data_IF_813544018544
#
_entry.id   IF_813544018544
#
_cell.length_a   1.000
_cell.length_b   1.000
_cell.length_c   1.000
_cell.angle_alpha   90.00
_cell.angle_beta   90.00
_cell.angle_gamma   90.00
#
_symmetry.space_group_name_H-M   'P 1'
#
loop_
_entity.id
_entity.type
_entity.pdbx_description
1 polymer ?
#
# COMPACT_ATOMS: atom_id res chain seq x y z
N UNK A 1 -6.45 -11.61 -15.32
CA UNK A 1 -5.42 -10.66 -14.70
C UNK A 1 -5.40 -10.97 -13.30
N UNK A 2 -4.50 -11.04 -12.27
CA UNK A 2 -4.79 -11.26 -10.67
C UNK A 2 -3.87 -10.91 -10.03
N UNK A 3 -4.73 -10.01 -8.88
CA UNK A 3 -4.06 -9.45 -7.59
C UNK A 3 -4.07 -10.15 -6.39
N UNK A 4 -3.13 -9.50 -5.51
CA UNK A 4 -3.11 -9.69 -4.50
C UNK A 4 -2.83 -8.13 -3.23
N UNK A 5 -4.10 -8.28 -2.73
CA UNK A 5 -4.23 -7.09 -1.78
C UNK A 5 -3.99 -7.51 -0.07
N UNK A 6 -2.65 -7.10 0.48
CA UNK A 6 -2.66 -7.55 1.82
C UNK A 6 -3.46 -6.66 2.58
N UNK A 7 -3.79 -7.01 3.62
CA UNK A 7 -5.14 -6.00 4.36
C UNK A 7 -6.65 -5.80 3.57
N UNK A 8 -6.48 -6.55 2.76
CA UNK A 8 -7.58 -6.19 1.63
C UNK A 8 -9.52 -6.59 2.37
N UNK A 9 -9.07 -6.75 3.25
CA UNK A 9 -10.67 -6.61 3.72
C UNK A 9 -11.34 -5.71 4.32
N UNK A 10 -10.99 -4.66 4.61
CA UNK A 10 -11.44 -4.10 5.53
C UNK A 10 -10.37 -2.59 4.93
N UNK A 11 -11.08 -1.21 4.95
CA UNK A 11 -10.46 0.42 4.63
C UNK A 11 -9.78 0.96 3.32
N UNK A 12 -8.96 1.26 3.09
CA UNK A 12 -8.19 1.29 2.06
C UNK A 12 -8.15 0.17 0.92
N UNK A 13 -7.31 -0.95 1.70
CA UNK A 13 -7.22 -2.46 0.91
C UNK A 13 -8.66 -2.90 0.48
N UNK A 14 -10.04 -2.82 1.03
CA UNK A 14 -10.91 -2.78 0.67
C UNK A 14 -11.14 -2.23 -0.83
N UNK A 15 -11.40 -1.01 -0.75
CA UNK A 15 -11.69 -0.25 -1.52
C UNK A 15 -10.66 -0.46 -2.92
N UNK A 16 -9.05 -0.74 -2.82
CA UNK A 16 -8.36 -1.26 -3.93
C UNK A 16 -9.02 -2.27 -4.34
N UNK A 17 -8.93 -3.48 -3.66
CA UNK A 17 -9.33 -4.77 -4.07
C UNK A 17 -10.77 -4.97 -4.63
N UNK A 18 -11.51 -4.16 -4.22
CA UNK A 18 -12.80 -3.95 -5.08
C UNK A 18 -12.87 -3.24 -6.81
N UNK A 19 -11.70 -1.89 -6.45
CA UNK A 19 -11.14 -0.89 -7.31
C UNK A 19 -10.38 -2.08 -8.53
N UNK A 20 -9.44 -2.90 -8.15
CA UNK A 20 -9.19 -3.93 -8.93
C UNK A 20 -9.70 -4.96 -9.71
N UNK A 21 -11.10 -5.58 -9.06
CA UNK A 21 -11.96 -6.03 -9.51
C UNK A 21 -13.13 -5.15 -10.65
N UNK A 22 -12.96 -4.34 -10.19
CA UNK A 22 -13.92 -3.63 -11.69
C UNK A 22 -13.03 -3.24 -13.33
N UNK A 23 -11.74 -3.05 -12.54
CA UNK A 23 -10.50 -3.04 -13.63
C UNK A 23 -10.33 -4.61 -14.20
N UNK A 24 -11.14 -5.60 -14.35
CA UNK A 24 -11.37 -7.09 -14.58
C UNK A 24 -10.26 -7.91 -14.19
N UNK A 25 -9.37 -8.01 -12.94
CA UNK A 25 -8.68 -8.16 -12.13
C UNK A 25 -9.65 -9.42 -11.05
N UNK A 26 -8.83 -10.91 -11.23
CA UNK A 26 -9.21 -11.43 -9.68
C UNK A 26 -8.31 -11.38 -8.81
N UNK A 27 -9.02 -11.13 -7.64
CA UNK A 27 -8.30 -10.39 -6.07
C UNK A 27 -8.02 -11.29 -4.96
N UNK A 28 -7.13 -12.21 -5.11
CA UNK A 28 -6.62 -12.49 -3.20
C UNK A 28 -6.70 -11.27 -2.22
N UNK A 29 -7.60 -11.30 -1.35
CA UNK A 29 -8.13 -10.81 -0.29
C UNK A 29 -7.33 -10.89 1.04
N UNK A 30 -6.24 -10.93 1.40
CA UNK A 30 -5.57 -11.04 2.43
C UNK A 30 -5.62 -10.46 3.68
N UNK A 31 -6.17 -11.13 4.70
CA UNK A 31 -6.39 -10.79 5.99
C UNK A 31 -5.72 -11.28 7.23
N UNK A 32 -6.05 -10.57 8.14
CA UNK A 32 -5.00 -11.10 9.39
C UNK A 32 -6.19 -11.82 10.40
N UNK A 33 -7.65 -11.18 10.97
CA UNK A 33 -8.16 -11.36 11.98
C UNK A 33 -9.55 -10.73 11.07
N UNK A 34 -9.98 -10.26 10.34
CA UNK A 34 -11.33 -9.58 9.99
C UNK A 34 -11.38 -10.59 9.07
N UNK A 35 -12.12 -12.24 9.19
CA UNK A 35 -12.13 -12.43 8.20
C UNK A 35 -13.99 -12.65 7.38
N UNK A 36 -14.54 -12.37 8.62
CA UNK A 36 -16.50 -11.32 8.00
C UNK A 36 -16.11 -10.34 6.97
N UNK A 37 -15.33 -9.61 7.14
CA UNK A 37 -15.01 -8.54 6.29
C UNK A 37 -14.67 -8.72 5.00
N UNK A 38 -13.59 -10.14 5.02
CA UNK A 38 -12.75 -10.18 4.04
C UNK A 38 -13.56 -11.16 3.40
N UNK A 39 -14.50 -12.43 4.11
CA UNK A 39 -15.66 -12.93 3.03
C UNK A 39 -16.49 -11.97 2.28
N UNK A 40 -17.06 -10.63 2.72
CA UNK A 40 -17.42 -9.68 2.27
C UNK A 40 -16.76 -8.83 1.37
N UNK A 41 -15.75 -9.11 0.94
CA UNK A 41 -14.97 -8.50 0.17
C UNK A 41 -15.24 -9.19 -0.99
N UNK A 42 -14.82 -10.28 -0.89
CA UNK A 42 -14.74 -11.58 -2.05
C UNK A 42 -16.07 -11.89 -2.46
N UNK A 43 -16.92 -11.69 -1.47
CA UNK A 43 -18.23 -11.86 -2.20
C UNK A 43 -19.00 -10.84 -3.09
N UNK A 44 -18.40 -9.43 -3.09
CA UNK A 44 -18.86 -8.52 -3.86
C UNK A 44 -17.95 -8.15 -5.01
N UNK A 45 -16.31 -8.63 -4.87
CA UNK A 45 -15.98 -9.31 -6.28
C UNK A 45 -16.34 -10.12 -6.92
N UNK A 46 -16.59 -11.21 -6.70
CA UNK A 46 -17.72 -12.33 -7.42
C UNK A 46 -18.89 -11.83 -7.80
N UNK A 47 -19.88 -10.75 -7.39
CA UNK A 47 -20.67 -10.33 -7.74
C UNK A 47 -20.10 -9.33 -9.45
N UNK A 48 -19.52 -8.50 -9.12
CA UNK A 48 -18.57 -8.07 -10.06
C UNK A 48 -18.04 -8.98 -11.04
N UNK A 49 -17.86 -10.25 -11.15
CA UNK A 49 -18.38 -11.61 -12.16
C UNK A 49 -16.44 -11.89 -12.42
N UNK A 50 -15.51 -11.37 -11.16
CA UNK A 50 -14.38 -11.69 -11.18
C UNK A 50 -14.05 -12.78 -9.81
N UNK A 51 -12.96 -13.79 -10.03
CA UNK A 51 -12.79 -14.77 -9.18
C UNK A 51 -12.62 -14.05 -7.71
N UNK A 52 -12.41 -14.70 -7.13
CA UNK A 52 -12.30 -14.05 -5.35
C UNK A 52 -11.80 -15.19 -4.19
N UNK A 53 -10.26 -15.18 -3.47
CA UNK A 53 -10.20 -15.43 -2.70
C UNK A 53 -10.06 -15.00 -1.46
N UNK A 54 -10.14 -15.28 -0.17
CA UNK A 54 -10.12 -14.70 1.06
C UNK A 54 -8.80 -15.58 2.04
N UNK A 55 -7.65 -14.72 2.27
CA UNK A 55 -6.31 -15.66 2.57
C UNK A 55 -6.02 -14.83 4.13
N UNK A 56 -6.29 -16.00 5.39
CA UNK A 56 -5.63 -15.49 6.80
C UNK A 56 -4.10 -15.65 6.51
N UNK A 57 -3.96 -14.43 6.63
CA UNK A 57 -1.93 -15.09 7.21
C UNK A 57 -1.89 -14.08 8.44
N UNK A 58 -0.74 -14.23 9.52
CA UNK A 58 -0.02 -12.80 10.39
C UNK A 58 0.93 -12.30 9.47
N UNK A 59 0.95 -11.61 9.38
CA UNK A 59 2.24 -10.64 8.38
C UNK A 59 3.30 -10.26 9.60
N UNK A 60 3.10 -10.88 10.64
CA UNK A 60 4.37 -10.94 12.27
C UNK A 60 5.00 -12.18 11.84
N UNK A 61 4.61 -13.10 11.13
CA UNK A 61 4.80 -14.58 11.07
C UNK A 61 5.22 -14.68 9.38
N UNK A 62 6.66 -14.83 9.62
CA UNK A 62 7.60 -14.87 8.26
C UNK A 62 7.28 -16.37 7.70
N UNK A 63 6.65 -17.58 7.97
CA UNK A 63 6.02 -18.33 7.13
C UNK A 63 5.20 -18.48 6.80
N UNK A 64 4.01 -17.63 7.30
CA UNK A 64 3.07 -17.23 7.22
C UNK A 64 3.05 -16.38 5.70
N UNK A 65 3.47 -14.95 6.29
CA UNK A 65 3.81 -14.14 5.19
C UNK A 65 4.82 -15.03 3.89
N UNK A 66 6.13 -15.75 3.99
CA UNK A 66 6.34 -16.34 2.60
C UNK A 66 5.51 -17.55 1.77
N UNK A 67 4.38 -17.72 2.27
CA UNK A 67 3.62 -18.91 1.70
C UNK A 67 2.39 -17.88 0.98
N UNK A 68 2.09 -16.73 1.39
CA UNK A 68 0.66 -16.02 0.90
C UNK A 68 0.64 -15.86 -0.85
N UNK A 69 2.04 -15.74 -1.18
CA UNK A 69 1.95 -15.56 -2.51
C UNK A 69 1.93 -16.97 -3.14
N UNK A 70 2.01 -17.97 -3.41
CA UNK A 70 1.48 -19.22 -3.60
C UNK A 70 0.33 -19.81 -3.26
N UNK A 71 -0.25 -19.23 -2.39
CA UNK A 71 -1.58 -19.48 -1.74
C UNK A 71 -2.29 -18.69 -2.44
N UNK A 72 -1.94 -17.94 -2.70
CA UNK A 72 -3.13 -16.64 -3.92
C UNK A 72 -2.91 -17.39 -5.59
N UNK A 73 -1.55 -17.66 -5.65
CA UNK A 73 -1.55 -18.19 -7.70
C UNK A 73 -2.35 -19.45 -7.49
N UNK A 74 -2.18 -20.12 -6.92
CA UNK A 74 -3.13 -21.39 -6.41
C UNK A 74 -4.97 -21.00 -6.23
N UNK A 75 -4.87 -20.10 -5.20
CA UNK A 75 -6.56 -19.74 -4.73
C UNK A 75 -6.84 -19.16 -6.35
N UNK A 76 -6.74 -18.68 -7.18
CA UNK A 76 -6.81 -17.70 -8.40
C UNK A 76 -6.59 -18.65 -9.50
N UNK A 77 -6.16 -19.90 -9.57
CA UNK A 77 -5.38 -20.54 -10.89
C UNK A 77 -4.65 -19.87 -12.00
N UNK A 78 -3.74 -19.20 -10.79
CA UNK A 78 -2.09 -18.99 -12.07
C UNK A 78 -1.54 -17.45 -11.31
N UNK A 79 -0.89 -16.86 -12.01
CA UNK A 79 0.27 -15.87 -11.73
C UNK A 79 -0.68 -14.96 -11.40
N UNK A 80 0.19 -14.23 -10.14
CA UNK A 80 -0.03 -12.64 -10.16
C UNK A 80 0.41 -11.91 -11.32
N UNK A 81 -0.40 -10.60 -11.43
CA UNK A 81 0.53 -9.72 -11.99
C UNK A 81 0.67 -8.45 -11.53
N UNK A 82 -0.11 -8.41 -10.05
CA UNK A 82 -0.37 -7.55 -9.50
C UNK A 82 0.03 -7.55 -7.83
N UNK A 83 0.77 -6.98 -6.99
CA UNK A 83 0.69 -7.12 -5.43
C UNK A 83 0.74 -5.80 -4.98
N UNK A 84 -0.20 -5.49 -3.98
CA UNK A 84 -0.65 -4.06 -3.32
C UNK A 84 -0.27 -4.44 -1.98
N UNK A 85 1.00 -4.06 -1.30
CA UNK A 85 1.46 -4.42 -0.05
C UNK A 85 0.63 -2.83 1.03
N UNK A 86 -0.34 -3.20 1.35
CA UNK A 86 -1.29 -2.15 1.78
C UNK A 86 -1.19 -2.83 3.52
N UNK A 87 -1.39 -3.96 3.71
CA UNK A 87 -1.23 -4.00 5.39
C UNK A 87 -0.57 -3.49 6.18
N UNK A 88 -0.71 -2.58 7.36
CA UNK A 88 -0.13 -1.67 7.91
C UNK A 88 -0.33 -1.77 9.89
N UNK A 89 0.75 -2.10 10.57
CA UNK A 89 0.40 -1.54 11.73
C UNK A 89 0.67 0.03 11.99
N UNK A 90 -0.18 0.22 13.07
CA UNK A 90 -0.26 2.08 12.65
C UNK A 90 -0.71 2.50 14.51
N UNK A 91 1.11 2.22 15.54
CA UNK A 91 1.01 2.43 16.55
C UNK A 91 1.58 3.53 17.19
N UNK A 92 1.39 4.13 18.20
CA UNK A 92 1.96 5.61 18.53
C UNK A 92 3.05 4.93 19.41
N UNK A 93 4.49 5.57 19.70
CA UNK A 93 5.45 5.84 19.74
C UNK A 93 6.31 6.89 19.63
N UNK A 94 7.47 7.25 20.34
CA UNK A 94 8.32 8.12 20.47
C UNK A 94 9.67 7.78 21.08
N UNK A 95 10.56 8.60 20.80
CA UNK A 95 12.36 7.84 21.16
C UNK A 95 12.29 7.58 22.39
N UNK A 96 10.98 8.30 23.33
CA UNK A 96 11.24 8.30 24.97
C UNK A 96 10.52 6.38 25.38
N UNK A 97 9.18 6.52 24.27
CA UNK A 97 8.28 5.78 24.29
C UNK A 97 8.38 4.10 23.80
N UNK A 98 9.21 4.14 22.97
CA UNK A 98 9.37 3.00 21.84
C UNK A 98 9.87 1.63 22.63
N UNK A 99 9.29 0.28 22.62
CA UNK A 99 9.36 -0.33 23.02
C UNK A 99 10.42 -1.59 21.86
N UNK A 100 10.57 -3.06 22.82
CA UNK A 100 11.12 -3.42 21.54
C UNK A 100 10.08 -3.75 20.77
N UNK A 101 9.08 -4.58 21.81
CA UNK A 101 7.56 -4.99 20.93
C UNK A 101 6.98 -3.93 19.99
N UNK A 102 6.94 -2.66 20.24
CA UNK A 102 6.48 -1.97 19.05
C UNK A 102 7.11 -1.93 17.81
N UNK A 103 8.69 -1.51 17.98
CA UNK A 103 9.89 -1.79 16.79
C UNK A 103 9.45 -2.86 16.19
N UNK A 104 9.59 -4.25 16.78
CA UNK A 104 9.50 -5.30 15.98
C UNK A 104 8.29 -5.01 15.13
N UNK A 105 6.89 -5.26 15.86
CA UNK A 105 6.07 -4.98 14.99
C UNK A 105 5.64 -4.06 13.66
N UNK A 106 6.56 -3.01 14.02
CA UNK A 106 6.11 -1.97 13.05
C UNK A 106 7.37 -2.35 11.75
N UNK A 107 8.52 -3.05 11.93
CA UNK A 107 9.64 -3.39 11.30
C UNK A 107 9.10 -4.51 10.88
N UNK A 108 8.68 -6.24 11.47
CA UNK A 108 7.92 -6.68 10.69
C UNK A 108 6.73 -6.60 9.62
N UNK A 109 5.36 -6.10 10.36
CA UNK A 109 4.44 -5.75 9.42
C UNK A 109 4.74 -4.90 8.18
N UNK A 110 5.20 -3.91 8.39
CA UNK A 110 5.40 -2.70 7.39
C UNK A 110 6.59 -2.22 6.92
N UNK A 111 7.89 -3.57 6.67
CA UNK A 111 8.77 -3.49 6.24
C UNK A 111 9.23 -4.94 5.87
N UNK A 112 9.32 -5.86 6.98
CA UNK A 112 9.98 -6.79 6.18
C UNK A 112 8.53 -7.90 5.38
N UNK A 113 7.54 -7.68 5.90
CA UNK A 113 6.67 -8.39 5.53
C UNK A 113 6.25 -8.09 3.71
N UNK A 114 6.09 -6.68 3.26
CA UNK A 114 6.26 -6.17 2.28
C UNK A 114 8.03 -6.82 1.27
N UNK A 115 9.17 -6.92 1.90
CA UNK A 115 10.26 -7.22 1.15
C UNK A 115 10.00 -8.75 0.85
N UNK A 116 9.60 -9.80 2.19
CA UNK A 116 9.38 -11.13 1.77
C UNK A 116 8.44 -11.01 0.95
N UNK A 117 7.24 -10.36 0.36
CA UNK A 117 6.30 -10.83 -0.32
C UNK A 117 6.54 -10.30 -2.04
N UNK A 118 7.40 -9.27 -1.81
CA UNK A 118 8.24 -8.69 -3.13
C UNK A 118 9.08 -9.91 -3.67
N UNK A 119 10.08 -10.29 -3.00
CA UNK A 119 10.82 -11.86 -3.10
C UNK A 119 9.75 -12.98 -3.57
N UNK A 120 8.69 -12.88 -3.58
CA UNK A 120 8.08 -14.32 -3.29
C UNK A 120 7.01 -13.97 -4.67
N UNK A 121 6.45 -12.28 -4.80
CA UNK A 121 5.96 -12.58 -6.10
C UNK A 121 7.34 -12.41 -7.27
N UNK A 122 8.51 -11.98 -6.88
CA UNK A 122 8.80 -11.68 -8.09
C UNK A 122 9.69 -13.30 -8.83
N UNK A 123 9.88 -14.29 -8.01
CA UNK A 123 9.69 -15.86 -8.37
C UNK A 123 8.65 -16.26 -9.52
N UNK A 124 7.28 -15.86 -9.17
CA UNK A 124 6.20 -15.88 -10.16
C UNK A 124 5.81 -15.07 -11.32
N UNK A 125 6.31 -14.00 -10.89
CA UNK A 125 5.80 -12.54 -12.12
C UNK A 125 6.18 -12.71 -13.65
N UNK A 126 5.44 -12.52 -14.33
CA UNK A 126 5.29 -12.54 -15.62
C UNK A 126 6.48 -11.76 -16.08
N UNK A 127 7.28 -12.08 -17.67
CA UNK A 127 8.25 -11.56 -18.09
C UNK A 127 7.90 -10.40 -18.29
N UNK A 128 9.22 -9.19 -18.97
CA UNK A 128 8.54 -8.26 -19.77
C UNK A 128 8.02 -8.83 -21.20
N UNK A 129 7.04 -8.17 -22.09
CA UNK A 129 7.01 -7.98 -23.40
C UNK A 129 7.07 -7.42 -24.42
N UNK A 130 8.22 -7.49 -25.18
CA UNK A 130 8.02 -6.00 -26.45
C UNK A 130 6.56 -5.43 -26.63
N UNK A 131 7.05 -4.30 -26.79
CA UNK A 131 5.38 -3.29 -27.01
C UNK A 131 5.70 -3.03 -29.06
N UNK A 132 5.16 -2.09 -29.17
CA UNK A 132 4.44 -2.06 -30.69
C UNK A 132 5.73 -1.45 -31.04
N UNK A 133 6.87 -0.70 -30.15
CA UNK A 133 8.03 -0.33 -30.47
C UNK A 133 9.49 -1.24 -30.45
N UNK A 134 9.61 -2.61 -30.02
CA UNK A 134 9.85 -3.31 -29.67
C UNK A 134 10.47 -3.10 -28.41
N UNK A 135 10.38 -2.05 -27.78
CA UNK A 135 10.52 -1.90 -25.99
C UNK A 135 10.40 -2.94 -24.78
N UNK A 136 10.96 -3.11 -24.07
CA UNK A 136 10.90 -3.82 -23.03
C UNK A 136 9.11 -3.03 -22.18
N UNK A 137 8.39 -3.82 -21.96
CA UNK A 137 7.35 -3.21 -21.07
C UNK A 137 7.08 -4.44 -19.80
N UNK A 138 7.16 -3.68 -18.86
CA UNK A 138 6.56 -4.66 -17.45
C UNK A 138 5.18 -4.91 -18.01
N UNK A 139 4.91 -6.49 -17.07
CA UNK A 139 3.77 -7.24 -17.33
C UNK A 139 3.31 -7.29 -15.65
N UNK A 140 3.77 -6.94 -14.94
CA UNK A 140 3.81 -6.74 -13.47
C UNK A 140 3.97 -5.88 -12.85
N UNK A 141 3.13 -5.75 -11.70
CA UNK A 141 3.34 -4.52 -10.61
C UNK A 141 3.45 -4.48 -9.55
N UNK A 142 4.51 -3.40 -8.53
CA UNK A 142 4.16 -3.75 -6.68
C UNK A 142 3.89 -2.37 -6.78
N UNK A 143 2.46 -2.18 -5.60
CA UNK A 143 2.62 -1.04 -5.39
C UNK A 143 2.34 -0.96 -3.53
N UNK A 144 3.36 -0.21 -3.24
CA UNK A 144 3.64 -0.01 -1.67
C UNK A 144 2.82 1.03 -1.19
N UNK A 145 2.03 0.62 -0.32
CA UNK A 145 1.19 1.75 0.40
C UNK A 145 2.23 2.51 1.68
N UNK A 146 2.37 3.44 1.59
CA UNK A 146 3.63 4.10 1.96
C UNK A 146 2.71 5.46 3.41
N UNK A 147 2.92 6.24 3.31
CA UNK A 147 2.75 7.55 4.12
C UNK A 147 3.21 8.35 3.95
N UNK A 148 2.57 10.04 3.89
CA UNK A 148 3.33 11.35 3.19
C UNK A 148 4.40 11.98 4.43
N UNK A 149 3.97 10.80 5.54
CA UNK A 149 5.02 11.13 6.82
C UNK A 149 6.69 10.55 5.91
N UNK A 150 6.31 10.14 5.32
CA UNK A 150 8.09 9.79 4.64
C UNK A 150 8.26 11.17 4.01
N UNK A 151 7.52 12.49 3.35
CA UNK A 151 7.90 13.25 2.81
C UNK A 151 8.07 14.56 4.04
N UNK A 152 7.34 14.40 5.09
CA UNK A 152 7.41 15.35 5.98
C UNK A 152 7.34 14.80 7.73
N UNK A 153 8.91 14.45 7.85
CA UNK A 153 8.82 13.67 9.55
C UNK A 153 8.66 14.33 10.67
N UNK A 154 8.31 13.78 11.48
CA UNK A 154 7.67 14.22 12.90
C UNK A 154 7.91 13.15 13.80
N UNK A 155 8.15 13.66 15.39
CA UNK A 155 8.97 13.20 16.08
C UNK A 155 7.93 12.12 16.87
N UNK A 156 6.50 12.02 16.11
CA UNK A 156 5.47 10.97 16.65
C UNK A 156 5.82 9.83 15.81
N UNK A 157 5.10 8.86 16.29
CA UNK A 157 5.17 7.27 15.37
C UNK A 157 6.36 7.36 14.78
N UNK A 158 7.87 7.01 15.61
CA UNK A 158 8.82 7.16 15.42
C UNK A 158 9.25 5.92 14.70
N UNK A 159 8.87 4.48 15.44
CA UNK A 159 9.41 3.05 14.31
C UNK A 159 8.55 3.00 13.21
N UNK A 160 6.94 2.92 13.86
CA UNK A 160 6.43 3.35 12.36
C UNK A 160 7.01 4.18 10.69
N UNK A 161 6.90 4.98 11.60
CA UNK A 161 8.05 6.18 10.05
C UNK A 161 9.38 5.68 9.70
N UNK A 162 9.68 4.91 10.64
CA UNK A 162 11.23 4.30 10.18
C UNK A 162 11.42 3.36 9.36
N UNK A 163 9.96 2.28 9.39
CA UNK A 163 9.62 1.07 9.03
C UNK A 163 9.07 1.69 7.29
N UNK A 164 8.57 2.82 7.61
CA UNK A 164 7.89 2.93 6.15
C UNK A 164 9.12 3.92 5.25
N UNK A 165 9.90 4.49 5.69
CA UNK A 165 10.85 5.04 5.13
C UNK A 165 12.03 4.05 4.65
N UNK A 166 11.93 3.22 5.64
CA UNK A 166 12.78 1.86 5.08
C UNK A 166 11.77 0.88 3.83
N UNK A 167 10.60 1.20 3.91
CA UNK A 167 9.41 0.47 2.66
C UNK A 167 9.89 1.20 1.65
N UNK A 168 10.29 2.85 1.41
CA UNK A 168 10.38 4.06 0.63
C UNK A 168 11.97 3.53 0.02
N UNK A 169 12.68 3.43 0.87
CA UNK A 169 13.92 2.83 0.23
C UNK A 169 14.00 1.21 -0.14
N UNK A 170 12.87 0.65 0.21
CA UNK A 170 12.88 -0.70 -0.81
C UNK A 170 11.97 -0.23 -2.15
N UNK A 171 10.78 0.03 -2.13
CA UNK A 171 10.53 0.63 -3.43
C UNK A 171 11.02 0.82 -4.60
N UNK A 172 12.29 2.02 -3.99
CA UNK A 172 13.03 2.35 -5.02
C UNK A 172 14.64 1.07 -5.57
N UNK A 173 14.82 0.67 -4.70
CA UNK A 173 16.21 -0.23 -4.79
C UNK A 173 15.18 -1.74 -5.90
N UNK A 174 13.79 -2.32 -5.19
CA UNK A 174 13.28 -3.22 -6.10
C UNK A 174 12.45 -2.58 -7.74
N UNK A 175 12.63 -1.42 -7.97
CA UNK A 175 12.34 -0.72 -8.62
C UNK A 175 13.17 -1.08 -9.69
N UNK A 176 14.81 -0.84 -9.17
CA UNK A 176 15.96 -0.93 -9.73
C UNK A 176 16.47 -2.56 -10.23
N UNK A 177 15.99 -3.32 -9.26
CA UNK A 177 16.64 -4.94 -9.51
C UNK A 177 15.70 -5.34 -9.97
N UNK A 178 14.09 -5.27 -10.12
CA UNK A 178 13.08 -6.05 -11.01
C UNK A 178 12.89 -5.95 -12.15
N UNK A 179 13.11 -5.16 -12.41
CA UNK A 179 13.14 -4.18 -14.58
C UNK A 179 13.70 -5.02 -14.98
N UNK A 180 13.28 -5.22 -16.01
CA UNK A 180 12.25 -4.16 -16.93
C UNK A 180 10.77 -5.24 -16.81
N UNK A 181 10.65 -6.51 -15.86
CA UNK A 181 9.56 -7.12 -15.48
C UNK A 181 8.44 -6.57 -15.01
N UNK A 182 9.20 -6.32 -13.74
CA UNK A 182 8.07 -5.35 -12.62
C UNK A 182 8.66 -3.86 -12.62
N UNK A 183 7.31 -3.30 -12.40
CA UNK A 183 7.53 -1.93 -12.14
C UNK A 183 6.92 -2.26 -10.51
N UNK A 184 7.93 -1.29 -9.65
CA UNK A 184 7.44 -1.05 -7.84
C UNK A 184 7.34 0.28 -7.82
N UNK A 185 6.24 0.54 -7.29
CA UNK A 185 5.72 2.36 -7.35
C UNK A 185 4.73 2.41 -5.73
N UNK A 186 4.80 3.40 -5.22
CA UNK A 186 4.57 3.96 -3.99
C UNK A 186 3.13 4.75 -4.00
N UNK A 187 1.96 4.06 -2.62
CA UNK A 187 1.21 5.62 -2.94
C UNK A 187 1.34 6.40 -1.31
N UNK A 188 1.65 7.43 -1.13
CA UNK A 188 1.61 7.98 0.31
C UNK A 188 0.11 8.55 0.33
N UNK A 189 -1.35 8.21 1.02
CA UNK A 189 -1.70 8.81 1.83
C UNK A 189 -1.45 9.92 3.01
N UNK A 190 -2.59 10.59 3.57
CA UNK A 190 -2.97 11.42 4.01
C UNK A 190 -4.23 11.28 4.66
N UNK A 191 -5.00 12.72 5.44
CA UNK A 191 -6.14 12.31 6.32
C UNK A 191 -6.96 11.75 5.07
N UNK A 192 -7.37 10.04 5.13
CA UNK A 192 -8.29 9.80 3.91
C UNK A 192 -8.95 9.42 4.36
N UNK A 193 -8.84 8.18 6.31
CA UNK A 193 -10.00 7.99 6.59
C UNK A 193 -9.65 7.60 8.24
N UNK A 194 -10.75 8.20 9.06
CA UNK A 194 -10.91 8.70 10.53
C UNK A 194 -10.26 7.37 11.15
N UNK A 195 -8.66 7.37 11.80
CA UNK A 195 -8.37 6.51 12.72
C UNK A 195 -9.08 5.87 13.76
N UNK A 196 -9.05 4.68 14.59
CA UNK A 196 -9.91 4.16 15.71
C UNK A 196 -9.53 4.88 16.51
N UNK A 197 -8.66 5.65 16.74
CA UNK A 197 -8.41 6.57 17.89
C UNK A 197 -8.36 8.14 17.88
N UNK A 198 -8.95 8.38 16.68
CA UNK A 198 -9.00 9.92 16.39
C UNK A 198 -10.35 10.35 16.34
N UNK A 199 -10.93 11.28 16.98
CA UNK A 199 -12.14 12.19 17.46
C UNK A 199 -12.32 12.57 15.59
N UNK A 200 -13.71 12.50 15.51
CA UNK A 200 -14.34 13.27 14.48
C UNK A 200 -13.47 14.58 14.08
N UNK A 201 -13.82 15.72 15.19
CA UNK A 201 -13.11 17.04 15.54
C UNK A 201 -11.57 17.04 14.97
N UNK A 202 -11.25 16.10 15.75
CA UNK A 202 -9.48 16.27 15.39
C UNK A 202 -9.31 15.40 13.88
N UNK A 203 -9.89 14.66 13.35
CA UNK A 203 -9.87 14.37 11.66
C UNK A 203 -10.06 15.07 10.71
N UNK A 204 -11.38 16.06 10.62
CA UNK A 204 -11.68 17.23 10.34
C UNK A 204 -10.69 18.47 10.32
N UNK A 205 -9.96 18.80 11.19
CA UNK A 205 -8.88 19.43 11.66
C UNK A 205 -7.97 19.69 10.90
N UNK A 206 -7.45 18.05 11.11
CA UNK A 206 -6.00 17.64 9.85
C UNK A 206 -6.72 17.12 8.58
N UNK A 207 -7.96 17.45 7.75
CA UNK A 207 -7.75 17.60 6.62
C UNK A 207 -8.10 19.07 6.54
N UNK A 208 -8.67 20.03 7.06
CA UNK A 208 -8.38 21.47 6.63
C UNK A 208 -6.75 22.02 6.88
N UNK A 209 -5.55 21.28 7.35
CA UNK A 209 -4.58 21.74 8.01
C UNK A 209 -4.02 21.33 6.38
N UNK A 210 -4.65 20.90 5.67
CA UNK A 210 -3.74 20.65 4.61
C UNK A 210 -3.69 21.55 3.65
N UNK A 211 -2.76 21.90 2.44
CA UNK A 211 -2.59 23.00 1.47
C UNK A 211 -3.73 22.83 0.47
N UNK A 212 -4.80 21.96 0.22
CA UNK A 212 -6.08 21.91 -1.02
C UNK A 212 -7.07 22.15 0.51
N UNK A 213 -6.93 22.14 1.77
CA UNK A 213 -7.86 22.37 2.69
C UNK A 213 -8.34 21.23 2.56
N UNK A 214 -8.60 20.29 2.69
CA UNK A 214 -9.02 18.93 2.08
C UNK A 214 -8.08 17.58 2.59
N UNK A 215 -8.41 16.90 3.15
CA UNK A 215 -7.69 15.00 2.59
C UNK A 215 -8.33 14.80 1.42
N UNK A 216 -7.30 13.57 1.17
CA UNK A 216 -7.92 12.59 0.27
C UNK A 216 -9.36 11.55 0.89
N UNK A 217 -9.87 11.32 -0.28
CA UNK A 217 -10.60 10.34 -0.27
C UNK A 217 -10.24 9.00 -0.66
N UNK A 218 -11.00 8.21 -0.35
CA UNK A 218 -10.81 6.49 -0.94
C UNK A 218 -10.48 6.09 -2.26
N UNK A 219 -11.42 6.99 -3.39
CA UNK A 219 -11.44 7.27 -4.51
C UNK A 219 -10.71 7.80 -4.82
N UNK A 220 -9.77 8.84 -4.72
CA UNK A 220 -8.53 9.47 -4.77
C UNK A 220 -7.30 8.43 -4.78
N UNK A 221 -7.43 7.87 -3.85
CA UNK A 221 -6.49 6.41 -3.54
C UNK A 221 -6.04 5.23 -4.54
N UNK A 222 -7.95 5.05 -4.89
CA UNK A 222 -8.03 3.97 -5.92
C UNK A 222 -7.30 4.69 -7.57
N UNK A 223 -7.75 6.14 -7.99
CA UNK A 223 -7.53 6.44 -8.81
C UNK A 223 -5.83 6.70 -8.85
N UNK A 224 -5.24 6.74 -7.65
CA UNK A 224 -3.75 6.99 -7.79
C UNK A 224 -3.12 5.43 -8.10
N UNK A 225 -3.97 4.12 -7.63
CA UNK A 225 -3.35 3.12 -7.91
C UNK A 225 -4.17 2.91 -9.50
N UNK A 226 -4.44 3.12 -10.09
CA UNK A 226 -5.54 3.01 -11.47
C UNK A 226 -4.34 3.72 -12.37
N UNK A 227 -3.78 4.82 -12.08
CA UNK A 227 -3.00 5.94 -12.82
C UNK A 227 -1.47 4.97 -12.84
N UNK A 228 -0.87 3.86 -11.55
CA UNK A 228 0.27 2.79 -11.83
C UNK A 228 -0.17 1.92 -12.80
N UNK A 229 -1.29 1.24 -12.84
CA UNK A 229 -1.63 0.72 -13.75
C UNK A 229 -1.68 0.96 -15.26
N UNK A 230 -1.81 2.04 -15.63
CA UNK A 230 -1.83 2.24 -16.61
C UNK A 230 -0.27 3.20 -17.49
N UNK A 231 0.45 3.33 -16.76
CA UNK A 231 1.72 4.30 -16.88
C UNK A 231 3.13 3.27 -16.92
N UNK A 232 2.96 3.02 -18.13
CA UNK A 232 3.82 1.79 -18.35
C UNK A 232 5.13 1.86 -18.14
N UNK A 233 5.66 3.49 -18.36
CA UNK A 233 6.69 4.47 -17.87
C UNK A 233 7.24 4.51 -17.13
N UNK A 234 6.04 4.44 -15.77
CA UNK A 234 6.43 5.28 -13.77
C UNK A 234 6.91 3.69 -13.75
N UNK A 235 7.89 3.77 -12.70
CA UNK A 235 8.75 2.68 -11.69
C UNK A 235 9.61 3.59 -10.32
N UNK A 236 9.27 3.24 -9.41
CA UNK A 236 10.43 3.65 -8.26
C UNK A 236 9.86 4.81 -7.98
N UNK A 237 8.50 5.65 -8.40
CA UNK A 237 7.65 6.48 -7.66
C UNK A 237 6.94 6.72 -6.67
N UNK A 238 6.82 7.40 -5.68
CA UNK A 238 6.20 7.80 -4.60
C UNK A 238 4.89 8.98 -5.40
N UNK A 239 3.86 8.37 -4.84
CA UNK A 239 2.49 9.46 -5.18
C UNK A 239 2.01 9.61 -4.14
N UNK A 240 2.50 11.12 -3.27
CA UNK A 240 2.03 11.60 -2.22
C UNK A 240 0.23 11.87 -2.62
N UNK A 241 -0.96 11.45 -1.79
CA UNK A 241 -2.18 11.20 -2.33
C UNK A 241 -2.79 12.13 -0.88
N UNK A 242 -2.27 13.36 -0.40
CA UNK A 242 -2.61 13.95 0.84
C UNK A 242 -3.10 15.46 0.71
N UNK A 243 -3.50 15.97 -0.32
CA UNK A 243 -3.93 17.27 -0.26
C UNK A 243 -2.88 18.18 -0.06
N UNK A 244 -1.72 17.68 -0.23
CA UNK A 244 -0.52 18.69 0.29
C UNK A 244 0.05 18.77 1.38
N UNK A 245 -0.39 17.66 2.15
CA UNK A 245 -0.10 17.66 3.79
C UNK A 245 1.53 17.64 3.90
N UNK A 246 2.08 16.97 3.13
CA UNK A 246 3.49 16.95 3.10
C UNK A 246 4.05 18.29 2.99
N UNK A 247 3.53 19.12 2.04
CA UNK A 247 4.00 20.73 1.66
C UNK A 247 4.13 21.65 3.05
N UNK A 248 3.17 21.31 3.65
CA UNK A 248 3.28 22.46 5.01
C UNK A 248 4.13 23.24 5.21
N UNK A 249 3.63 24.21 5.28
CA UNK A 249 5.17 25.33 5.40
C UNK A 249 4.92 26.57 5.95
N UNK A 250 3.58 26.38 6.91
CA UNK A 250 3.17 27.94 7.32
C UNK A 250 3.77 27.63 9.16
N UNK A 251 5.02 28.54 9.14
CA UNK A 251 5.66 28.53 10.36
C UNK A 251 6.12 30.51 10.74
N UNK A 252 5.75 30.76 11.76
CA UNK A 252 5.46 32.20 11.95
C UNK A 252 6.31 33.16 11.58
N UNK A 253 7.88 32.57 11.09
CA UNK A 253 8.79 33.01 10.46
C UNK A 253 8.38 33.92 9.11
N UNK A 254 7.80 32.81 8.41
CA UNK A 254 7.02 32.88 7.01
C UNK A 254 5.32 33.78 6.86
N UNK A 255 5.01 33.53 8.25
CA UNK A 255 3.21 34.13 8.44
C UNK A 255 3.38 35.92 9.43
N UNK A 256 4.72 36.02 9.24
CA UNK A 256 5.59 37.28 9.55
C UNK A 256 4.92 38.36 9.03
N UNK A 257 4.12 39.56 9.85
CA UNK A 257 3.79 40.59 8.99
C UNK A 257 5.12 41.22 8.71
N UNK A 258 5.77 41.66 7.26
CA UNK A 258 6.69 42.45 6.95
C UNK A 258 5.60 44.21 7.01
#
# INVERSE_FOLDING_TARGET
>A
MRALVTGGALRLGREMALYLARQGYDVAVHFAQSEQEAQSTVFLIREMGQNAVALQADLLDEDQTSSLIERAVDGLGGRLDILVNNASIFEHDTINSATRESWDRHIESNLRAPFVLTQEFAKQAPEARDDSNGEPQAQALIVNMLDQRVRKLTPDFMSYTLAKMGLWALTQTSAQALAPSIRVNAIGPGPTLQGARQSADHFEIQRQATVLKRGSNTSDITEALGYFLRAPAVTGQLLCVDGGQHLAWQTPDILGLE
#
